data_IF_641114031410
#
_entry.id   IF_641114031410
#
_cell.length_a   1.000
_cell.length_b   1.000
_cell.length_c   1.000
_cell.angle_alpha   90.00
_cell.angle_beta   90.00
_cell.angle_gamma   90.00
#
_symmetry.space_group_name_H-M   'P 1'
#
loop_
_entity.id
_entity.type
_entity.pdbx_description
1 polymer ?
#
# COMPACT_ATOMS: atom_id res chain seq x y z
N UNK A 1 -7.68 -11.14 -25.67
CA UNK A 1 -8.62 -11.09 -25.08
C UNK A 1 -8.89 -10.12 -23.49
N UNK A 2 -10.16 -9.01 -23.82
CA UNK A 2 -10.06 -8.33 -22.78
C UNK A 2 -11.13 -9.11 -21.82
N UNK A 3 -10.60 -9.31 -20.33
CA UNK A 3 -11.11 -9.71 -19.34
C UNK A 3 -10.25 -8.48 -18.22
N UNK A 4 -11.18 -7.82 -17.35
CA UNK A 4 -10.11 -7.22 -16.33
C UNK A 4 -10.66 -6.00 -15.95
N UNK A 5 -11.44 -4.92 -16.30
CA UNK A 5 -11.50 -3.75 -16.10
C UNK A 5 -12.77 -3.31 -15.39
N UNK A 6 -14.01 -3.76 -15.50
CA UNK A 6 -15.33 -3.63 -15.29
C UNK A 6 -15.58 -3.79 -13.49
N UNK A 7 -14.49 -4.16 -12.46
CA UNK A 7 -15.02 -4.55 -11.44
C UNK A 7 -14.78 -3.09 -9.59
N UNK A 8 -14.38 -2.02 -10.26
CA UNK A 8 -14.16 -1.06 -9.43
C UNK A 8 -15.30 0.05 -9.21
N UNK A 9 -16.48 -0.06 -10.05
CA UNK A 9 -18.20 1.23 -10.24
C UNK A 9 -19.17 0.39 -9.50
N UNK A 10 -19.36 -1.34 -9.22
CA UNK A 10 -20.57 -1.80 -9.10
C UNK A 10 -20.96 -1.89 -7.72
N UNK A 11 -19.79 -2.00 -6.86
CA UNK A 11 -20.17 -2.24 -5.50
C UNK A 11 -20.78 -1.11 -4.79
N UNK A 12 -20.69 -0.07 -4.78
CA UNK A 12 -21.38 1.27 -4.34
C UNK A 12 -22.98 1.28 -4.64
N UNK A 13 -23.67 0.20 -4.42
CA UNK A 13 -24.97 0.21 -4.80
C UNK A 13 -25.38 -0.53 -3.50
N UNK A 14 -24.41 -1.25 -2.84
CA UNK A 14 -25.16 -1.91 -1.59
C UNK A 14 -25.42 -1.46 -0.39
N UNK A 15 -24.55 -0.48 0.29
CA UNK A 15 -24.91 -0.39 1.23
C UNK A 15 -25.61 1.03 1.50
N UNK A 16 -27.15 1.09 1.45
CA UNK A 16 -28.30 2.13 1.37
C UNK A 16 -29.60 1.09 1.62
N UNK A 17 -29.32 -0.06 2.28
CA UNK A 17 -30.50 -0.54 2.23
C UNK A 17 -31.06 -0.79 3.74
N UNK A 18 -30.83 0.09 4.75
CA UNK A 18 -31.96 0.26 6.59
C UNK A 18 -31.59 1.73 6.90
N UNK A 19 -32.34 2.54 6.01
CA UNK A 19 -33.17 3.34 6.77
C UNK A 19 -34.35 3.94 5.87
N UNK A 20 -35.81 3.25 5.98
CA UNK A 20 -37.16 3.73 5.50
C UNK A 20 -37.66 2.92 5.37
N UNK A 21 -38.47 2.84 7.03
CA UNK A 21 -39.93 2.90 7.54
C UNK A 21 -39.96 3.17 8.80
N UNK A 22 -41.44 4.08 8.66
CA UNK A 22 -42.15 4.27 9.84
C UNK A 22 -41.63 6.01 10.19
N UNK A 23 -42.69 6.99 9.47
CA UNK A 23 -43.30 7.90 10.04
C UNK A 23 -44.26 8.69 9.27
N UNK A 24 -45.83 8.22 9.11
CA UNK A 24 -47.19 8.88 9.47
C UNK A 24 -47.90 8.49 10.64
N UNK A 25 -48.16 9.74 11.33
CA UNK A 25 -49.08 10.11 12.36
C UNK A 25 -49.04 11.27 13.19
N UNK A 26 -50.19 12.16 12.83
CA UNK A 26 -50.40 12.93 13.40
C UNK A 26 -50.08 13.13 14.45
N UNK A 27 -50.37 14.44 15.15
CA UNK A 27 -51.14 15.79 15.66
C UNK A 27 -50.84 15.86 17.26
N UNK A 28 -51.20 17.22 17.04
CA UNK A 28 -50.79 18.08 18.49
C UNK A 28 -49.56 18.63 19.20
N UNK A 29 -48.97 19.20 18.97
CA UNK A 29 -47.98 20.01 20.22
C UNK A 29 -49.19 20.52 21.53
N UNK A 30 -49.00 20.92 22.66
CA UNK A 30 -48.29 21.92 23.52
C UNK A 30 -47.20 22.57 23.55
N UNK A 31 -47.04 24.04 23.78
CA UNK A 31 -45.54 24.74 24.35
C UNK A 31 -45.71 24.43 25.51
N UNK A 32 -44.50 24.16 25.64
CA UNK A 32 -44.11 23.91 27.21
C UNK A 32 -42.27 24.26 26.78
N UNK A 33 -42.18 25.36 28.00
CA UNK A 33 -40.41 26.22 27.68
C UNK A 33 -39.41 25.06 28.93
N UNK A 34 -38.30 24.49 28.16
CA UNK A 34 -37.79 23.58 28.57
C UNK A 34 -36.03 24.66 28.94
N UNK A 35 -36.54 24.95 30.34
CA UNK A 35 -35.32 24.85 30.72
C UNK A 35 -34.44 24.22 31.13
N UNK A 36 -33.21 23.85 30.32
CA UNK A 36 -32.29 22.72 30.85
C UNK A 36 -31.29 22.83 31.80
N UNK A 37 -31.91 22.20 32.94
CA UNK A 37 -31.19 22.25 33.92
C UNK A 37 -29.78 21.00 33.56
N UNK A 38 -28.58 21.42 33.32
CA UNK A 38 -27.56 20.67 33.18
C UNK A 38 -26.56 20.34 34.96
N UNK A 39 -27.37 19.80 35.53
CA UNK A 39 -26.27 19.37 36.42
C UNK A 39 -25.05 18.12 36.08
N UNK A 40 -24.31 18.55 36.14
CA UNK A 40 -23.16 17.76 35.79
C UNK A 40 -23.04 17.06 36.87
N UNK A 41 -23.43 15.46 36.87
CA UNK A 41 -22.28 14.11 37.75
C UNK A 41 -23.18 13.51 36.51
N UNK A 42 -22.04 12.68 35.96
CA UNK A 42 -21.97 11.62 35.65
C UNK A 42 -20.21 11.12 34.97
N UNK A 43 -19.63 11.20 36.35
CA UNK A 43 -18.31 11.00 35.81
C UNK A 43 -17.85 9.66 35.12
N UNK A 44 -17.78 9.25 33.50
CA UNK A 44 -17.77 8.37 33.37
C UNK A 44 -16.06 7.47 33.74
N UNK A 45 -16.36 6.70 34.27
CA UNK A 45 -15.06 5.90 35.20
C UNK A 45 -13.85 5.47 34.27
N UNK A 46 -12.66 6.18 34.31
CA UNK A 46 -11.56 5.79 33.83
C UNK A 46 -10.97 4.75 33.25
N UNK A 47 -11.24 4.78 32.04
CA UNK A 47 -10.69 3.64 30.90
C UNK A 47 -9.24 4.28 30.81
N UNK A 48 -8.84 2.83 31.60
CA UNK A 48 -7.36 2.61 31.77
C UNK A 48 -6.65 2.94 29.67
N UNK A 49 -5.77 4.65 29.79
CA UNK A 49 -5.08 4.37 28.77
C UNK A 49 -4.19 3.39 28.62
N UNK A 50 -4.37 2.16 28.20
CA UNK A 50 -3.22 1.22 28.33
C UNK A 50 -2.94 1.52 26.58
N UNK A 51 -1.75 2.34 26.05
CA UNK A 51 -1.14 2.32 25.02
C UNK A 51 -0.01 1.49 25.21
N UNK A 52 -0.50 0.15 25.31
CA UNK A 52 0.94 -0.47 25.20
C UNK A 52 1.24 -0.86 23.47
N UNK A 53 1.86 -0.02 23.37
CA UNK A 53 2.56 -0.37 22.25
C UNK A 53 3.65 -1.49 22.86
N UNK A 54 3.10 -2.47 22.06
CA UNK A 54 4.41 -3.74 21.80
C UNK A 54 5.37 -3.17 21.10
N UNK A 55 6.92 -2.56 21.82
CA UNK A 55 7.78 -2.57 20.61
C UNK A 55 8.43 -4.11 20.84
N UNK A 56 7.94 -4.31 19.61
CA UNK A 56 8.55 -6.13 19.18
C UNK A 56 10.19 -5.76 19.45
N UNK A 57 10.64 -6.30 20.30
CA UNK A 57 12.21 -6.53 20.27
C UNK A 57 12.53 -6.90 19.73
N UNK A 58 12.95 -7.04 18.43
CA UNK A 58 13.61 -8.00 17.61
C UNK A 58 15.11 -7.70 18.00
N UNK A 59 15.75 -8.84 17.85
CA UNK A 59 17.56 -8.56 18.46
C UNK A 59 18.01 -7.68 17.23
N UNK A 60 19.27 -7.22 18.09
CA UNK A 60 20.06 -6.58 16.79
C UNK A 60 20.89 -7.66 16.24
N UNK A 61 20.54 -7.67 14.83
CA UNK A 61 21.13 -8.28 14.04
C UNK A 61 22.52 -7.93 13.53
N UNK A 62 23.22 -8.66 12.75
CA UNK A 62 24.52 -7.82 12.37
C UNK A 62 24.50 -7.45 11.00
N UNK A 63 25.42 -6.11 11.24
CA UNK A 63 25.21 -5.03 9.88
C UNK A 63 25.61 -6.03 8.75
N UNK A 64 24.72 -6.72 8.39
CA UNK A 64 24.80 -7.60 7.56
C UNK A 64 24.93 -6.86 5.63
N UNK A 65 24.25 -6.03 5.76
CA UNK A 65 24.27 -4.96 4.81
C UNK A 65 24.80 -4.22 4.71
N UNK A 66 26.15 -3.93 5.51
CA UNK A 66 26.69 -2.46 5.22
C UNK A 66 27.53 -2.23 3.81
N UNK A 67 27.24 -0.95 3.47
CA UNK A 67 27.59 -0.81 2.17
C UNK A 67 26.65 -0.88 1.33
N UNK A 68 25.73 -1.68 1.35
CA UNK A 68 24.32 -1.60 0.21
C UNK A 68 23.52 -1.09 0.62
N UNK A 69 22.96 -0.19 -1.12
CA UNK A 69 22.13 0.15 -0.46
C UNK A 69 20.90 0.54 -1.75
N UNK A 70 20.01 0.06 -1.03
CA UNK A 70 18.38 -0.43 -1.57
C UNK A 70 17.50 0.40 -1.24
N UNK A 71 16.57 0.72 -2.70
CA UNK A 71 15.74 1.58 -3.02
C UNK A 71 14.36 0.65 -2.53
N UNK A 72 13.36 0.94 -1.83
CA UNK A 72 12.44 0.19 -1.24
C UNK A 72 11.05 1.44 -1.86
N UNK A 73 10.02 0.62 -2.65
CA UNK A 73 8.75 1.74 -3.19
C UNK A 73 7.46 1.27 -2.06
N UNK A 74 6.75 2.58 -1.57
CA UNK A 74 5.38 1.98 -0.32
C UNK A 74 4.14 2.98 -0.65
N UNK A 75 3.59 2.98 -0.51
CA UNK A 75 2.15 3.13 -0.76
C UNK A 75 1.25 3.00 -1.47
N UNK A 76 0.34 4.45 -2.11
CA UNK A 76 -0.28 3.78 -3.06
C UNK A 76 0.29 5.42 -3.73
N UNK A 77 -0.10 5.05 -5.04
CA UNK A 77 -0.15 6.67 -6.16
C UNK A 77 -1.04 6.97 -6.03
N UNK A 78 -1.42 8.29 -6.75
CA UNK A 78 -2.51 9.01 -6.47
C UNK A 78 -2.46 9.80 -7.73
N UNK A 79 -3.67 9.33 -8.46
CA UNK A 79 -3.84 9.80 -10.12
C UNK A 79 -4.70 11.16 -9.84
N UNK A 80 -4.34 12.41 -9.91
CA UNK A 80 -5.09 13.21 -9.80
C UNK A 80 -6.71 13.29 -10.78
N UNK A 81 -7.39 13.75 -10.82
CA UNK A 81 -8.64 14.11 -12.30
C UNK A 81 -9.17 15.31 -12.10
N UNK A 82 -9.17 15.88 -10.94
CA UNK A 82 -9.32 17.35 -10.84
C UNK A 82 -8.39 17.86 -9.22
N UNK A 83 -8.45 19.23 -8.90
CA UNK A 83 -7.79 19.68 -7.52
C UNK A 83 -8.12 19.07 -6.60
N UNK A 84 -9.22 18.29 -6.55
CA UNK A 84 -10.40 17.75 -5.29
C UNK A 84 -10.66 16.25 -5.26
N UNK A 85 -10.40 15.40 -6.39
CA UNK A 85 -10.33 14.47 -6.64
C UNK A 85 -9.87 13.40 -7.70
N UNK A 86 -9.17 12.11 -6.99
CA UNK A 86 -8.20 11.33 -7.76
C UNK A 86 -8.57 9.80 -7.80
N UNK A 87 -7.69 9.13 -8.58
CA UNK A 87 -7.59 7.55 -8.03
C UNK A 87 -6.79 7.07 -7.25
N UNK A 88 -7.06 6.32 -6.86
CA UNK A 88 -5.85 5.36 -5.81
C UNK A 88 -6.00 3.92 -5.60
N UNK A 89 -4.96 3.51 -5.03
CA UNK A 89 -5.26 2.00 -4.39
C UNK A 89 -5.56 1.97 -3.28
N UNK A 90 -5.90 0.72 -2.70
CA UNK A 90 -5.97 1.13 -0.99
C UNK A 90 -4.86 0.52 -0.19
N UNK A 91 -3.58 0.71 -0.68
CA UNK A 91 -2.93 0.30 0.20
C UNK A 91 -2.33 1.63 1.06
N UNK A 92 -1.74 1.48 2.10
CA UNK A 92 -1.34 2.04 3.11
C UNK A 92 0.46 2.26 3.72
N UNK A 93 0.90 1.39 2.97
CA UNK A 93 2.79 1.84 2.85
C UNK A 93 2.98 0.92 3.60
N UNK A 94 2.26 0.25 4.92
CA UNK A 94 3.03 -0.35 6.27
C UNK A 94 3.77 -1.50 5.67
N UNK A 95 3.78 -2.55 4.70
CA UNK A 95 4.96 -3.00 4.43
C UNK A 95 5.98 -2.46 3.93
N UNK A 96 5.93 -2.04 2.91
CA UNK A 96 7.57 -1.25 2.37
C UNK A 96 7.98 -0.16 3.25
N UNK A 97 7.36 0.20 4.78
CA UNK A 97 7.92 1.03 5.44
C UNK A 97 8.31 -0.26 6.87
N UNK A 98 7.67 -1.10 6.73
CA UNK A 98 8.31 -2.61 7.25
C UNK A 98 9.51 -3.05 6.92
N UNK A 99 9.73 -2.85 5.30
CA UNK A 99 10.87 -3.60 5.39
C UNK A 99 11.90 -2.85 4.51
N UNK A 100 11.64 -1.39 4.45
CA UNK A 100 12.72 0.01 5.16
C UNK A 100 13.21 -0.33 6.44
N UNK A 101 12.65 -0.13 7.36
CA UNK A 101 13.15 -0.53 8.64
C UNK A 101 14.18 -1.71 8.94
N UNK A 102 13.68 -3.26 8.39
CA UNK A 102 14.45 -4.30 8.73
C UNK A 102 15.89 -4.28 8.03
N UNK A 103 15.46 -3.92 6.56
CA UNK A 103 17.26 -3.01 6.17
C UNK A 103 17.93 -2.44 6.00
N UNK A 104 17.18 -0.89 7.23
CA UNK A 104 18.03 -0.08 7.69
C UNK A 104 18.54 -0.21 9.08
N UNK A 105 17.80 -1.30 10.00
CA UNK A 105 18.36 -2.13 11.11
C UNK A 105 19.75 -3.15 10.88
N UNK A 106 19.63 -3.55 9.36
CA UNK A 106 20.78 -4.28 8.94
C UNK A 106 22.19 -4.24 8.27
N UNK A 107 21.82 -2.42 8.20
CA UNK A 107 23.15 -1.05 8.04
C UNK A 107 23.08 -1.16 6.49
N UNK A 108 22.15 -1.11 5.57
CA UNK A 108 21.64 -0.52 4.45
C UNK A 108 21.44 0.69 4.95
N UNK A 109 22.12 1.24 3.43
CA UNK A 109 21.58 2.75 3.31
C UNK A 109 20.36 2.70 2.30
N UNK A 110 19.05 2.86 2.87
CA UNK A 110 18.35 2.99 2.85
C UNK A 110 17.12 3.99 2.15
N UNK A 111 17.02 4.25 1.10
CA UNK A 111 15.61 5.30 0.32
C UNK A 111 14.54 4.84 0.32
N UNK A 112 13.34 5.47 0.51
CA UNK A 112 12.60 4.92 0.55
C UNK A 112 11.18 5.96 -0.21
N UNK A 113 10.93 5.54 -1.24
CA UNK A 113 10.45 6.11 -2.11
C UNK A 113 8.84 5.85 -1.91
N UNK A 114 8.00 6.91 -1.16
CA UNK A 114 6.51 7.00 -0.65
C UNK A 114 5.45 7.98 -1.22
N UNK A 115 5.02 7.03 -1.80
CA UNK A 115 3.27 7.50 -1.99
C UNK A 115 2.94 7.98 -0.96
N UNK A 116 1.56 9.00 -0.67
CA UNK A 116 1.36 9.85 0.58
C UNK A 116 0.67 8.40 1.67
N UNK A 117 1.27 8.83 2.37
CA UNK A 117 0.97 7.97 3.87
C UNK A 117 0.77 8.91 5.01
N UNK A 118 0.70 8.36 6.14
CA UNK A 118 0.60 9.12 7.18
C UNK A 118 1.58 8.34 8.32
N UNK A 119 2.37 7.39 7.62
CA UNK A 119 3.60 6.46 8.63
C UNK A 119 4.45 7.63 8.85
N UNK A 120 5.17 7.50 10.32
CA UNK A 120 6.30 8.43 10.25
C UNK A 120 7.87 7.34 9.70
N UNK A 121 8.79 8.45 9.57
CA UNK A 121 9.90 7.59 8.62
C UNK A 121 10.91 6.99 9.05
N UNK A 122 11.31 5.79 8.68
CA UNK A 122 11.88 4.71 9.64
C UNK A 122 13.35 5.63 10.14
N UNK A 123 13.79 5.41 11.47
CA UNK A 123 14.95 5.57 12.00
C UNK A 123 16.03 5.24 10.78
N UNK A 124 17.04 6.07 10.21
CA UNK A 124 18.19 5.75 9.58
C UNK A 124 17.79 5.56 8.02
N UNK A 125 16.64 5.90 7.35
CA UNK A 125 16.30 6.02 6.37
C UNK A 125 15.70 7.45 5.56
N UNK A 126 16.14 7.34 4.40
CA UNK A 126 15.86 8.68 3.38
C UNK A 126 14.88 8.31 2.76
N UNK A 127 13.51 9.34 2.93
CA UNK A 127 12.47 9.07 2.54
C UNK A 127 12.55 10.31 1.43
N UNK A 128 11.93 9.87 0.22
CA UNK A 128 11.45 10.70 -1.13
C UNK A 128 9.90 10.68 -1.39
N UNK A 129 9.19 11.89 -0.77
CA UNK A 129 7.86 11.57 -1.33
C UNK A 129 7.35 12.23 -2.77
N UNK A 130 6.43 11.04 -3.20
CA UNK A 130 5.89 11.33 -4.59
C UNK A 130 4.62 11.29 -4.39
N UNK A 131 3.42 11.84 -5.44
CA UNK A 131 2.15 11.49 -5.30
C UNK A 131 1.87 10.34 -6.63
N UNK A 132 1.91 10.90 -7.62
CA UNK A 132 1.71 10.04 -8.60
C UNK A 132 2.76 8.95 -9.13
N UNK A 133 2.19 8.33 -9.66
CA UNK A 133 2.87 7.09 -10.86
C UNK A 133 4.27 7.51 -11.80
N UNK A 134 3.81 8.49 -12.45
CA UNK A 134 4.75 9.12 -13.19
C UNK A 134 6.32 9.68 -12.19
N UNK A 135 6.25 10.73 -10.99
CA UNK A 135 6.86 11.20 -9.95
C UNK A 135 7.71 9.79 -9.16
N UNK A 136 6.69 8.80 -9.35
CA UNK A 136 7.27 7.71 -8.33
C UNK A 136 8.42 6.58 -9.08
N UNK A 137 7.89 6.93 -10.37
CA UNK A 137 8.72 6.10 -11.63
C UNK A 137 9.94 6.85 -11.86
N UNK A 138 10.07 8.33 -12.18
CA UNK A 138 11.19 9.31 -12.21
C UNK A 138 12.29 9.03 -10.82
N UNK A 139 11.65 9.17 -10.20
CA UNK A 139 12.35 9.36 -8.57
C UNK A 139 13.15 7.19 -8.23
N UNK A 140 12.29 6.13 -9.06
CA UNK A 140 12.46 4.99 -8.76
C UNK A 140 13.96 4.64 -9.68
N UNK A 141 13.58 5.25 -10.92
CA UNK A 141 14.86 5.17 -11.95
C UNK A 141 16.45 5.81 -11.54
N UNK A 142 15.76 7.17 -11.43
CA UNK A 142 16.87 7.95 -10.62
C UNK A 142 17.88 7.32 -9.84
N UNK A 143 17.18 6.45 -8.77
CA UNK A 143 17.72 6.84 -7.76
C UNK A 143 18.71 5.07 -7.53
N UNK A 144 17.77 4.20 -8.64
CA UNK A 144 18.76 2.58 -8.61
C UNK A 144 19.45 3.18 -10.12
N UNK A 145 19.85 3.80 -10.44
CA UNK A 145 21.14 4.16 -11.06
C UNK A 145 22.31 4.01 -10.43
N UNK A 146 22.47 3.99 -8.59
CA UNK A 146 23.43 3.92 -8.20
C UNK A 146 23.28 2.66 -6.91
N UNK A 147 22.06 2.45 -6.54
CA UNK A 147 21.51 1.26 -5.89
C UNK A 147 21.61 0.07 -6.26
N UNK A 148 22.45 -0.89 -5.40
CA UNK A 148 22.68 -2.24 -5.24
C UNK A 148 21.30 -3.35 -5.60
N UNK A 149 20.23 -2.52 -4.78
CA UNK A 149 19.08 -2.99 -5.52
C UNK A 149 17.66 -2.07 -4.92
N UNK A 150 16.42 -2.89 -5.78
CA UNK A 150 15.32 -2.27 -5.21
C UNK A 150 14.11 -3.65 -5.16
N UNK A 151 12.93 -2.91 -4.09
CA UNK A 151 11.69 -3.88 -3.96
C UNK A 151 10.70 -2.61 -4.09
N UNK A 152 9.81 -3.43 -4.76
CA UNK A 152 8.73 -2.96 -5.50
C UNK A 152 7.71 -3.11 -5.01
N UNK A 153 7.33 -2.21 -3.32
CA UNK A 153 6.30 -2.65 -2.44
C UNK A 153 5.27 -1.77 -2.66
N UNK A 154 5.05 -0.61 -3.47
CA UNK A 154 4.09 0.35 -3.82
C UNK A 154 2.87 -0.36 -4.52
N UNK A 155 1.66 0.30 -4.34
CA UNK A 155 0.67 -0.32 -4.91
C UNK A 155 0.55 0.99 -6.28
N UNK A 156 1.14 0.64 -7.14
CA UNK A 156 1.36 1.88 -8.43
C UNK A 156 -0.30 1.78 -9.19
N UNK A 157 -1.09 3.07 -9.49
CA UNK A 157 -1.96 3.16 -10.07
C UNK A 157 -1.11 2.79 -12.01
N UNK A 158 -2.35 1.70 -12.12
CA UNK A 158 -1.82 1.19 -13.42
C UNK A 158 -2.27 1.96 -14.95
N UNK A 159 -3.32 3.09 -14.42
CA UNK A 159 -3.58 4.04 -15.13
C UNK A 159 -4.01 5.05 -14.10
N UNK A 160 -3.74 6.17 -15.12
CA UNK A 160 -3.90 7.82 -14.52
C UNK A 160 -5.36 8.82 -15.35
N UNK A 161 -5.65 9.04 -15.27
CA UNK A 161 -6.49 10.53 -16.44
C UNK A 161 -5.45 11.12 -17.43
N UNK A 162 -5.88 11.01 -18.77
CA UNK A 162 -5.27 11.46 -19.73
C UNK A 162 -5.08 13.08 -19.42
N UNK A 163 -6.10 13.74 -19.05
CA UNK A 163 -6.08 15.38 -18.71
C UNK A 163 -6.97 15.32 -17.37
N UNK A 164 -5.97 16.16 -16.75
CA UNK A 164 -6.55 16.28 -15.29
C UNK A 164 -6.69 17.84 -15.67
N UNK A 165 -8.80 17.93 -14.81
CA UNK A 165 -9.71 19.30 -15.08
C UNK A 165 -8.31 20.24 -14.16
N UNK A 166 -8.45 21.33 -14.49
CA UNK A 166 -7.98 22.52 -13.77
C UNK A 166 -8.44 23.09 -12.74
N UNK A 167 -9.91 22.74 -12.66
CA UNK A 167 -10.87 23.41 -11.75
C UNK A 167 -11.46 22.03 -11.56
N UNK A 168 -12.32 22.31 -10.60
CA UNK A 168 -13.00 20.85 -9.77
C UNK A 168 -14.75 20.75 -11.11
N UNK A 169 -14.18 19.13 -11.56
CA UNK A 169 -15.39 19.35 -12.34
C UNK A 169 -16.76 18.97 -11.57
N UNK A 170 -17.55 19.87 -11.86
CA UNK A 170 -19.09 20.36 -12.09
C UNK A 170 -19.60 19.27 -11.62
N UNK A 171 -20.56 18.69 -11.03
CA UNK A 171 -22.10 17.61 -11.41
C UNK A 171 -22.76 18.80 -12.40
N UNK A 172 -22.82 17.68 -13.56
CA UNK A 172 -23.89 18.10 -14.64
C UNK A 172 -25.44 17.00 -14.56
N UNK A 173 -25.93 17.17 -15.18
CA UNK A 173 -27.15 15.95 -15.33
C UNK A 173 -27.30 14.94 -16.14
N UNK A 174 -25.67 14.74 -16.81
CA UNK A 174 -25.64 13.56 -16.90
C UNK A 174 -24.06 12.67 -16.81
N UNK A 175 -24.09 11.37 -17.10
CA UNK A 175 -22.61 10.85 -16.82
C UNK A 175 -21.42 11.40 -16.66
N UNK A 176 -20.78 11.13 -16.28
CA UNK A 176 -19.09 11.91 -16.09
C UNK A 176 -18.37 10.52 -16.77
N UNK A 177 -17.97 10.94 -17.70
CA UNK A 177 -16.66 10.19 -17.99
C UNK A 177 -15.15 10.30 -18.28
N UNK A 178 -14.29 9.68 -17.76
CA UNK A 178 -13.04 10.09 -17.06
C UNK A 178 -12.11 8.68 -18.48
N UNK A 179 -11.40 9.65 -19.25
CA UNK A 179 -10.57 8.78 -19.89
C UNK A 179 -9.00 8.65 -19.27
N UNK A 180 -8.77 7.54 -19.26
CA UNK A 180 -7.83 6.92 -18.61
C UNK A 180 -6.53 6.12 -19.65
N UNK A 181 -5.31 6.77 -19.31
CA UNK A 181 -3.80 6.52 -20.43
C UNK A 181 -3.23 5.22 -19.39
N UNK A 182 -2.66 4.33 -19.45
CA UNK A 182 -1.59 3.50 -18.81
C UNK A 182 -0.83 4.68 -18.56
N UNK A 183 -0.13 4.20 -17.46
CA UNK A 183 1.06 4.72 -16.47
C UNK A 183 2.62 4.11 -17.16
N UNK A 184 3.17 4.37 -16.54
CA UNK A 184 5.03 4.05 -16.83
C UNK A 184 4.88 2.43 -16.06
N UNK A 185 5.65 1.51 -16.06
CA UNK A 185 5.52 0.00 -15.41
C UNK A 185 7.04 0.28 -14.88
N UNK A 186 7.24 0.87 -13.55
CA UNK A 186 8.65 0.85 -13.26
C UNK A 186 9.60 -0.32 -12.87
N UNK A 187 8.57 -1.64 -12.55
CA UNK A 187 9.58 -3.24 -12.62
C UNK A 187 9.74 -3.23 -13.61
N UNK A 188 8.93 -3.41 -14.88
CA UNK A 188 9.36 -3.34 -16.30
C UNK A 188 11.24 -2.60 -16.70
N UNK A 189 11.01 -0.89 -16.36
CA UNK A 189 11.58 -0.33 -16.69
C UNK A 189 13.17 -0.61 -15.98
N UNK A 190 13.01 -1.09 -14.24
CA UNK A 190 14.12 -1.37 -13.55
C UNK A 190 14.61 -2.90 -13.86
N UNK A 191 13.87 -3.93 -14.43
CA UNK A 191 14.39 -5.11 -14.75
C UNK A 191 14.91 -4.87 -15.75
N UNK A 192 14.52 -4.29 -16.85
CA UNK A 192 15.30 -4.07 -18.13
C UNK A 192 16.98 -3.59 -17.83
N UNK A 193 17.20 -2.63 -16.81
CA UNK A 193 18.16 -2.16 -16.77
C UNK A 193 19.00 -2.56 -15.43
N UNK A 194 18.44 -3.76 -15.24
CA UNK A 194 19.03 -4.37 -13.78
C UNK A 194 20.47 -4.58 -13.69
N UNK A 195 21.12 -4.83 -14.90
CA UNK A 195 22.95 -5.30 -14.47
C UNK A 195 23.29 -5.48 -13.20
N UNK A 196 22.58 -6.83 -12.89
CA UNK A 196 23.46 -7.55 -11.92
C UNK A 196 22.86 -6.81 -10.18
N UNK A 197 22.26 -6.13 -10.28
CA UNK A 197 21.20 -5.52 -9.32
C UNK A 197 20.08 -6.13 -8.62
N UNK A 198 20.26 -6.51 -7.69
CA UNK A 198 18.75 -7.31 -6.94
C UNK A 198 17.65 -6.57 -7.55
N UNK A 199 16.35 -7.10 -7.64
CA UNK A 199 14.71 -6.77 -8.37
C UNK A 199 13.97 -7.59 -7.23
N UNK A 200 13.22 -7.04 -6.43
CA UNK A 200 12.18 -7.55 -5.25
C UNK A 200 10.96 -7.21 -5.83
N UNK A 201 9.84 -8.10 -6.76
CA UNK A 201 8.31 -7.29 -7.14
C UNK A 201 7.39 -7.96 -5.85
N UNK A 202 6.22 -7.31 -5.97
CA UNK A 202 5.06 -7.47 -4.73
C UNK A 202 3.89 -7.72 -5.94
N UNK A 203 3.09 -8.92 -5.80
CA UNK A 203 1.71 -9.10 -6.05
C UNK A 203 0.87 -9.66 -5.76
N UNK A 204 -0.15 -8.86 -5.73
CA UNK A 204 -1.31 -8.71 -4.97
C UNK A 204 -2.40 -9.63 -6.18
N UNK A 205 -2.95 -10.80 -5.94
CA UNK A 205 -3.83 -11.58 -6.87
C UNK A 205 -4.66 -11.91 -6.34
N UNK A 206 -6.02 -12.30 -7.54
CA UNK A 206 -7.31 -12.55 -6.77
C UNK A 206 -7.32 -13.96 -7.64
N UNK A 207 -6.73 -14.56 -8.81
CA UNK A 207 -6.88 -15.56 -9.55
C UNK A 207 -6.26 -15.95 -10.09
N UNK A 208 -5.52 -17.19 -10.24
CA UNK A 208 -4.54 -17.62 -10.97
C UNK A 208 -3.56 -17.14 -10.48
N UNK A 209 -3.34 -17.28 -9.17
CA UNK A 209 -2.22 -16.30 -8.34
C UNK A 209 -0.52 -16.65 -8.49
N UNK A 210 -0.28 -17.73 -8.35
CA UNK A 210 0.74 -18.23 -8.69
C UNK A 210 1.47 -18.23 -9.75
N UNK A 211 0.52 -18.64 -11.30
CA UNK A 211 0.60 -18.76 -12.50
C UNK A 211 1.01 -17.38 -12.92
N UNK A 212 -0.03 -16.47 -12.00
CA UNK A 212 -0.26 -15.40 -12.47
C UNK A 212 1.83 -14.23 -12.12
N UNK A 213 2.27 -14.43 -10.65
CA UNK A 213 3.33 -14.56 -9.62
C UNK A 213 5.24 -14.73 -10.79
N UNK A 214 4.37 -16.14 -10.94
CA UNK A 214 5.71 -16.62 -12.11
C UNK A 214 5.95 -16.04 -13.19
N UNK A 215 4.75 -15.36 -13.95
CA UNK A 215 5.05 -15.00 -15.16
C UNK A 215 5.46 -13.23 -14.81
N UNK A 216 4.82 -12.74 -13.84
CA UNK A 216 5.51 -11.46 -13.36
C UNK A 216 7.27 -11.89 -13.39
N UNK A 217 7.09 -12.41 -12.35
CA UNK A 217 8.92 -13.01 -12.32
C UNK A 217 9.88 -13.05 -13.40
N UNK A 218 8.98 -13.42 -14.27
CA UNK A 218 9.86 -13.80 -15.72
C UNK A 218 9.80 -12.36 -16.33
N UNK A 219 8.94 -11.75 -16.79
CA UNK A 219 8.79 -10.45 -17.51
C UNK A 219 9.26 -9.39 -17.21
N UNK A 220 9.53 -9.49 -15.78
CA UNK A 220 9.86 -8.47 -15.33
C UNK A 220 11.15 -8.22 -14.37
N UNK A 221 11.86 -9.59 -14.74
CA UNK A 221 13.31 -9.98 -14.22
C UNK A 221 13.48 -9.71 -13.13
N UNK A 222 12.94 -10.13 -11.97
CA UNK A 222 12.70 -10.31 -10.64
C UNK A 222 13.60 -11.35 -10.14
N UNK A 223 14.13 -11.30 -9.32
CA UNK A 223 14.88 -12.03 -8.51
C UNK A 223 14.12 -12.62 -7.81
N UNK A 224 12.90 -12.37 -6.93
CA UNK A 224 12.10 -13.08 -6.94
C UNK A 224 11.07 -12.09 -6.33
N UNK A 225 9.57 -12.94 -6.32
CA UNK A 225 8.22 -12.21 -6.02
C UNK A 225 7.98 -12.23 -4.51
N UNK A 226 7.24 -11.41 -4.24
CA UNK A 226 6.37 -11.67 -2.64
C UNK A 226 4.88 -11.82 -3.21
N UNK A 227 4.31 -13.16 -2.80
CA UNK A 227 2.83 -12.88 -3.56
C UNK A 227 2.40 -13.15 -2.37
N UNK A 228 1.10 -11.89 -2.48
CA UNK A 228 0.32 -11.81 -1.33
C UNK A 228 -1.15 -12.24 -1.52
N UNK A 229 -2.12 -13.20 -0.93
CA UNK A 229 -3.51 -13.48 -1.46
C UNK A 229 -4.14 -13.02 -0.71
N UNK A 230 -5.36 -11.94 -1.38
CA UNK A 230 -6.92 -11.23 -0.58
C UNK A 230 -7.87 -12.89 -0.13
N UNK A 231 -7.07 -13.96 -0.50
CA UNK A 231 -8.14 -14.99 0.09
C UNK A 231 -8.19 -15.27 1.42
N UNK A 232 -6.71 -15.24 2.27
CA UNK A 232 -6.45 -15.23 3.15
C UNK A 232 -6.73 -14.39 4.54
N UNK A 233 -7.53 -14.79 5.54
CA UNK A 233 -7.96 -14.03 6.36
C UNK A 233 -6.75 -13.37 7.38
N UNK A 234 -6.92 -11.95 7.54
CA UNK A 234 -5.98 -11.42 7.65
C UNK A 234 -4.92 -10.85 7.16
N UNK A 235 -5.00 -11.33 6.29
CA UNK A 235 -4.19 -10.98 5.23
C UNK A 235 -4.61 -9.77 4.33
N UNK A 236 -3.80 -8.78 3.36
CA UNK A 236 -4.08 -7.74 2.92
C UNK A 236 -4.03 -5.97 3.48
N UNK A 237 -4.83 -5.58 2.61
CA UNK A 237 -4.59 -3.80 2.98
C UNK A 237 -5.07 -3.66 4.26
N UNK A 238 -4.29 -2.88 5.21
CA UNK A 238 -4.80 -2.32 6.02
C UNK A 238 -4.90 -2.67 7.45
N UNK A 239 -4.60 -3.75 7.67
CA UNK A 239 -4.07 -5.23 9.04
C UNK A 239 -2.56 -4.89 8.87
N UNK A 240 -2.66 -5.34 10.23
CA UNK A 240 -1.32 -5.49 10.66
C UNK A 240 -0.59 -6.79 10.49
N UNK A 241 -1.00 -7.93 10.11
CA UNK A 241 -0.58 -8.94 9.58
C UNK A 241 -0.78 -9.13 8.13
N UNK A 242 0.31 -10.15 7.68
CA UNK A 242 0.28 -10.64 6.11
C UNK A 242 0.74 -12.38 6.05
N UNK A 243 -0.15 -12.96 5.03
CA UNK A 243 0.37 -13.92 5.01
C UNK A 243 0.92 -14.33 3.08
N UNK A 244 2.22 -14.83 3.05
CA UNK A 244 2.88 -14.31 1.83
C UNK A 244 3.81 -16.16 1.49
N UNK A 245 3.80 -15.91 -0.05
CA UNK A 245 4.84 -16.66 -0.43
C UNK A 245 6.00 -15.74 -0.95
N UNK A 246 6.87 -16.59 -0.84
CA UNK A 246 8.07 -15.89 -1.32
C UNK A 246 8.30 -16.47 -2.70
N UNK A 247 8.30 -16.55 -4.32
CA UNK A 247 8.87 -17.33 -5.06
C UNK A 247 9.64 -16.80 -6.16
N UNK A 248 10.79 -17.56 -6.13
CA UNK A 248 12.06 -17.38 -7.50
C UNK A 248 11.94 -18.43 -8.68
N UNK A 249 13.05 -18.01 -9.11
CA UNK A 249 13.70 -19.32 -10.14
C UNK A 249 13.99 -21.09 -9.60
N UNK A 250 14.23 -21.06 -7.84
CA UNK A 250 14.58 -22.44 -7.75
C UNK A 250 13.17 -22.90 -7.10
N UNK A 251 11.89 -22.35 -6.94
CA UNK A 251 10.65 -22.36 -6.15
C UNK A 251 10.18 -21.78 -5.40
N UNK A 252 9.50 -22.22 -4.62
CA UNK A 252 8.29 -21.10 -3.81
C UNK A 252 8.54 -21.45 -2.13
N UNK A 253 8.35 -20.62 -1.16
CA UNK A 253 8.33 -20.97 0.17
C UNK A 253 6.82 -19.63 0.55
N UNK A 254 6.04 -20.79 1.27
CA UNK A 254 4.90 -20.43 1.94
C UNK A 254 5.59 -20.04 3.36
N UNK A 255 5.24 -18.58 3.88
CA UNK A 255 5.32 -18.26 4.94
C UNK A 255 3.24 -18.48 5.73
N UNK A 256 3.93 -18.66 6.83
CA UNK A 256 2.88 -18.65 8.26
C UNK A 256 2.17 -17.09 8.06
N UNK A 257 0.91 -17.40 8.47
CA UNK A 257 0.66 -15.87 9.20
C UNK A 257 1.46 -15.33 9.59
N UNK A 258 2.04 -14.22 9.17
CA UNK A 258 2.61 -13.10 10.75
C UNK A 258 2.85 -11.80 10.54
N UNK A 259 3.16 -11.06 11.52
CA UNK A 259 3.16 -9.56 11.15
C UNK A 259 3.67 -9.24 10.49
N UNK A 260 3.58 -7.78 9.36
CA UNK A 260 4.12 -7.48 8.93
C UNK A 260 5.48 -6.88 9.01
N UNK A 261 6.25 -6.77 10.31
CA UNK A 261 7.38 -6.56 11.02
C UNK A 261 8.09 -7.80 10.52
N UNK A 262 7.47 -9.10 10.89
CA UNK A 262 8.02 -10.21 10.82
C UNK A 262 8.49 -10.75 9.49
N UNK A 263 7.39 -10.88 8.41
CA UNK A 263 7.33 -10.71 7.30
C UNK A 263 7.89 -10.06 6.78
N UNK A 264 8.26 -8.39 6.69
CA UNK A 264 9.78 -7.61 6.31
C UNK A 264 10.81 -8.61 6.50
N UNK A 265 11.19 -8.79 8.40
CA UNK A 265 12.33 -9.95 8.42
C UNK A 265 13.11 -10.72 7.27
N UNK A 266 11.62 -11.61 6.67
CA UNK A 266 12.02 -12.77 6.16
C UNK A 266 12.18 -12.43 4.97
N UNK A 267 11.47 -11.37 4.65
CA UNK A 267 11.87 -10.77 2.86
C UNK A 267 13.83 -10.26 3.01
N UNK A 268 13.95 -9.63 4.52
CA UNK A 268 14.95 -8.85 4.12
C UNK A 268 16.66 -10.17 4.67
N UNK A 269 16.03 -11.04 5.12
CA UNK A 269 16.95 -12.37 5.16
C UNK A 269 16.86 -12.84 3.65
N UNK A 270 15.92 -13.29 2.75
CA UNK A 270 16.19 -13.28 1.87
C UNK A 270 17.04 -12.50 0.61
N UNK A 271 16.88 -11.52 0.94
CA UNK A 271 17.61 -10.02 0.04
C UNK A 271 18.85 -10.66 -0.05
N UNK A 272 19.33 -10.27 2.02
CA UNK A 272 20.90 -10.38 2.42
C UNK A 272 21.44 -11.61 1.68
N UNK A 273 21.11 -13.26 2.07
CA UNK A 273 21.00 -14.05 0.68
C UNK A 273 21.50 -14.05 -0.65
N UNK A 274 20.94 -13.25 -1.34
CA UNK A 274 21.34 -13.28 -2.35
C UNK A 274 22.79 -11.83 -2.35
N UNK A 275 22.79 -11.23 -2.11
CA UNK A 275 23.50 -9.79 -1.88
C UNK A 275 24.77 -9.89 -1.41
N UNK A 276 25.28 -11.46 -0.79
CA UNK A 276 26.36 -12.21 -0.01
C UNK A 276 26.92 -12.54 -1.44
#
# INVERSE_FOLDING_TARGET
SLVGSEMCIRDSRRICGFCAAEAYGSSNRPKGSWQADFRARDAWPNRPTSSHSSKTFFPKKKKSLRGKRLIVTAGATIEAIDPVRFISNHSTGKMGYAIAEALARRGAEVVLISGRTSLPTPTGVRRIDVLSAQEMYEASVREFATADGAVMCAAVADYTPEEVAPTKLKKGDGELTIRLKRTHDIAAELGAHKAGRILVGFALETDHEEANAEGKLQRKNFDFIVLNSLRDAGAGFGVDTNKVTLIDRAGREELPLLSKAETAEKIADKIESILK
#
